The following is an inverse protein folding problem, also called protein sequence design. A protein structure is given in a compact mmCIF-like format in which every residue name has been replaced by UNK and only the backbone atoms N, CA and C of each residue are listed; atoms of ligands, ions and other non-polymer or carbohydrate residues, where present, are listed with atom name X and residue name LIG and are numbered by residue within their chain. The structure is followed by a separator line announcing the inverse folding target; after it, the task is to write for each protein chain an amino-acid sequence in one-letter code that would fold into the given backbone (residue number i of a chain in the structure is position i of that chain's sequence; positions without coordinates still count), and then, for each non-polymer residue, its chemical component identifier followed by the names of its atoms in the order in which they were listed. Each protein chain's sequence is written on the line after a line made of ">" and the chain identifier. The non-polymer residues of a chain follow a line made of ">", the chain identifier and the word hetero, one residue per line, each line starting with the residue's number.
data_IF_790401530009
#
_entry.id   IF_790401530009
#
_cell.length_a   1.000
_cell.length_b   1.000
_cell.length_c   1.000
_cell.angle_alpha   90.00
_cell.angle_beta   90.00
_cell.angle_gamma   90.00
#
_symmetry.space_group_name_H-M   'P 1'
#
loop_
_entity.id
_entity.type
_entity.pdbx_description
1 polymer ?
#
# COMPACT_ATOMS: atom_id res chain seq x y z
N UNK A 1 3.66 21.21 27.68
CA UNK A 1 2.64 19.92 27.66
C UNK A 1 3.18 19.12 26.51
N UNK A 2 3.50 17.95 27.41
CA UNK A 2 4.40 16.49 27.51
C UNK A 2 3.36 16.21 26.13
N UNK A 3 4.09 15.73 24.74
CA UNK A 3 3.64 15.56 23.88
C UNK A 3 2.71 14.16 24.19
N UNK A 4 1.63 13.52 24.39
CA UNK A 4 1.45 12.01 24.26
C UNK A 4 1.05 11.55 22.69
N UNK A 5 1.25 10.50 22.88
CA UNK A 5 0.52 10.08 21.63
C UNK A 5 -0.68 9.48 21.60
N UNK A 6 -1.90 9.99 20.48
CA UNK A 6 -3.18 10.01 20.86
C UNK A 6 -3.29 8.34 20.88
N UNK A 7 -4.99 7.89 21.83
CA UNK A 7 -5.21 6.44 21.61
C UNK A 7 -4.96 5.42 19.92
N UNK A 8 -4.59 4.60 20.72
CA UNK A 8 -4.44 3.43 19.27
C UNK A 8 -5.66 3.21 18.11
N UNK A 9 -7.07 3.60 19.02
CA UNK A 9 -8.06 3.74 18.12
C UNK A 9 -8.59 4.69 17.37
N UNK A 10 -7.46 5.86 17.91
CA UNK A 10 -7.70 7.67 17.00
C UNK A 10 -6.85 7.30 15.92
N UNK A 11 -5.91 6.37 15.95
CA UNK A 11 -4.55 6.25 14.90
C UNK A 11 -5.12 5.11 14.16
N UNK A 12 -6.34 4.10 14.30
CA UNK A 12 -6.72 3.29 13.40
C UNK A 12 -7.86 3.77 11.99
N UNK A 13 -8.47 4.48 12.88
CA UNK A 13 -9.92 5.44 12.70
C UNK A 13 -9.58 6.24 11.21
N UNK A 14 -7.85 7.20 12.05
CA UNK A 14 -7.51 8.10 11.33
C UNK A 14 -6.87 7.42 10.14
N UNK A 15 -5.87 6.54 10.08
CA UNK A 15 -5.10 6.03 9.03
C UNK A 15 -5.59 4.94 8.47
N UNK A 16 -6.44 4.23 8.78
CA UNK A 16 -6.78 2.47 8.13
C UNK A 16 -7.45 3.07 7.41
N UNK A 17 -8.36 3.75 6.30
CA UNK A 17 -8.57 4.05 5.29
C UNK A 17 -7.47 4.24 3.94
N UNK A 18 -6.47 5.10 4.53
CA UNK A 18 -4.98 5.21 3.85
C UNK A 18 -4.30 4.13 3.59
N UNK A 19 -3.51 3.17 4.88
CA UNK A 19 -3.16 1.85 4.82
C UNK A 19 -3.89 0.98 4.17
N UNK A 20 -5.10 0.94 4.26
CA UNK A 20 -5.72 -0.37 2.95
C UNK A 20 -5.65 0.46 2.15
N UNK A 21 -5.52 1.84 0.97
CA UNK A 21 -5.76 1.99 -0.07
C UNK A 21 -4.29 1.64 -0.46
N UNK A 22 -3.31 2.31 0.24
CA UNK A 22 -1.92 1.18 -0.03
C UNK A 22 -1.89 0.03 -0.41
N UNK A 23 -2.06 -0.92 0.74
CA UNK A 23 -2.25 -2.58 0.89
C UNK A 23 -2.51 -2.95 -0.89
N UNK A 24 -4.19 -1.91 -0.79
CA UNK A 24 -4.71 -2.51 -2.49
C UNK A 24 -3.77 -2.39 -3.36
N UNK A 25 -3.29 -0.81 -3.48
CA UNK A 25 -2.36 -1.06 -4.29
C UNK A 25 -1.02 -1.50 -4.74
N UNK A 26 -0.80 -2.39 -4.21
CA UNK A 26 0.13 -3.01 -3.97
C UNK A 26 0.19 -4.60 -3.85
N UNK A 27 -0.89 -5.17 -2.92
CA UNK A 27 -0.98 -6.08 -3.32
C UNK A 27 -2.25 -6.86 -3.60
N UNK A 28 -3.31 -6.10 -4.05
CA UNK A 28 -5.04 -6.33 -4.65
C UNK A 28 -5.86 -6.74 -3.73
N UNK A 29 -6.84 -6.57 -4.27
CA UNK A 29 -8.17 -6.70 -3.92
C UNK A 29 -7.99 -8.04 -2.13
N UNK A 30 -7.43 -9.15 -2.78
CA UNK A 30 -7.41 -10.41 -2.16
C UNK A 30 -6.83 -10.46 -0.61
N UNK A 31 -5.27 -9.95 -0.89
CA UNK A 31 -3.99 -9.72 0.11
C UNK A 31 -4.70 -8.73 1.23
N UNK A 32 -4.70 -7.55 0.34
CA UNK A 32 -4.82 -6.03 1.35
C UNK A 32 -5.64 -6.12 2.97
N UNK A 33 -6.63 -7.20 2.94
CA UNK A 33 -7.32 -6.87 4.37
C UNK A 33 -6.37 -7.77 5.25
N UNK A 34 -5.51 -8.73 5.01
CA UNK A 34 -4.79 -9.47 5.68
C UNK A 34 -3.88 -8.37 5.86
N UNK A 35 -3.18 -7.60 4.54
CA UNK A 35 -2.05 -7.15 4.89
C UNK A 35 -2.68 -5.98 5.89
N UNK A 36 -3.49 -5.21 5.75
CA UNK A 36 -4.01 -4.45 6.76
C UNK A 36 -3.88 -4.60 7.91
N UNK A 37 -4.49 -5.86 8.32
CA UNK A 37 -4.78 -6.58 9.55
C UNK A 37 -3.87 -6.56 10.16
N UNK A 38 -2.50 -7.29 9.52
CA UNK A 38 -1.38 -7.58 9.68
C UNK A 38 -0.31 -6.06 10.13
N UNK A 39 -0.95 -5.18 9.48
CA UNK A 39 -0.37 -3.84 9.80
C UNK A 39 -0.60 -3.28 11.19
N UNK A 40 -1.35 -3.47 11.59
CA UNK A 40 -2.16 -2.59 12.43
C UNK A 40 -2.30 -3.54 14.16
N UNK A 41 -1.58 -4.70 13.69
CA UNK A 41 -1.77 -5.66 14.74
C UNK A 41 0.12 -5.56 15.77
N UNK A 42 0.78 -5.47 14.51
CA UNK A 42 2.67 -4.80 14.83
C UNK A 42 2.84 -3.20 15.06
N UNK A 43 1.64 -2.64 14.65
CA UNK A 43 1.55 -1.10 15.04
C UNK A 43 1.34 -1.25 16.52
N UNK A 44 0.29 -2.06 16.70
CA UNK A 44 -0.63 -2.10 18.25
C UNK A 44 0.60 -2.32 19.14
N UNK A 45 1.39 -3.41 19.02
CA UNK A 45 2.87 -3.65 19.89
C UNK A 45 3.64 -2.88 19.82
N UNK A 46 4.52 -2.52 18.67
CA UNK A 46 5.20 -0.96 18.95
C UNK A 46 5.20 -0.04 19.52
N UNK A 47 3.53 0.32 18.94
CA UNK A 47 2.82 1.46 19.74
C UNK A 47 3.41 2.75 20.90
N UNK A 48 3.65 1.77 22.00
CA UNK A 48 4.33 2.58 23.08
C UNK A 48 5.44 2.97 23.34
N UNK A 49 6.09 2.08 22.57
CA UNK A 49 7.84 2.46 22.00
C UNK A 49 7.55 3.92 21.18
N UNK A 50 6.64 4.08 20.28
CA UNK A 50 6.63 5.37 19.57
C UNK A 50 7.07 6.84 20.15
N UNK A 51 8.13 7.52 19.67
CA UNK A 51 8.32 8.75 20.20
C UNK A 51 7.40 9.65 20.08
N UNK A 52 7.19 10.54 20.47
CA UNK A 52 5.78 11.25 20.78
C UNK A 52 6.53 12.53 19.13
N UNK A 53 5.34 12.82 18.46
CA UNK A 53 5.67 14.01 17.41
C UNK A 53 5.99 13.39 15.85
N UNK A 54 6.22 11.81 16.27
CA UNK A 54 6.65 10.93 14.95
C UNK A 54 5.53 10.83 13.92
N UNK A 55 5.70 11.26 12.37
CA UNK A 55 4.84 11.24 11.50
C UNK A 55 4.13 9.64 11.39
N UNK A 56 3.02 9.39 12.11
CA UNK A 56 2.41 8.33 12.11
C UNK A 56 1.84 7.70 11.11
N UNK A 57 1.69 8.47 9.86
CA UNK A 57 1.63 8.08 9.03
C UNK A 57 2.40 7.23 8.01
N UNK A 58 3.92 7.58 8.01
CA UNK A 58 4.84 7.46 7.78
C UNK A 58 5.42 6.21 8.35
N UNK A 59 5.16 6.16 9.47
CA UNK A 59 5.38 4.87 10.55
C UNK A 59 4.61 3.74 9.79
N UNK A 60 3.20 3.97 10.07
CA UNK A 60 2.59 3.21 9.91
C UNK A 60 2.36 2.25 8.22
N UNK A 61 3.13 3.29 7.12
CA UNK A 61 3.37 2.67 6.23
C UNK A 61 4.23 2.36 5.33
N UNK A 62 4.99 2.71 6.66
CA UNK A 62 6.43 1.72 6.77
C UNK A 62 6.52 0.15 7.14
N UNK A 63 5.60 0.09 8.13
CA UNK A 63 4.89 -1.32 8.58
C UNK A 63 4.55 -1.91 7.32
N UNK A 64 3.38 -1.66 6.71
CA UNK A 64 2.47 -1.71 5.87
C UNK A 64 3.24 -2.32 4.46
N UNK A 65 4.10 -1.42 3.91
CA UNK A 65 4.92 -1.71 3.03
C UNK A 65 6.39 -3.05 3.18
N UNK A 66 6.08 -3.54 4.06
CA UNK A 66 7.63 -4.65 4.96
C UNK A 66 6.49 -5.98 4.66
N UNK A 67 5.26 -6.07 5.12
CA UNK A 67 4.32 -6.66 5.11
C UNK A 67 3.95 -7.18 4.19
N UNK A 68 3.64 -6.24 2.90
CA UNK A 68 3.39 -6.26 1.18
C UNK A 68 4.46 -6.50 0.46
N UNK A 69 5.47 -6.56 1.34
CA UNK A 69 7.00 -6.67 0.42
C UNK A 69 7.16 -8.31 1.17
N UNK A 70 6.92 -8.54 2.15
CA UNK A 70 6.96 -10.03 2.19
C UNK A 70 6.01 -11.00 1.76
N UNK A 71 4.96 -11.02 1.83
CA UNK A 71 3.80 -11.06 0.55
C UNK A 71 4.30 -11.13 -0.73
N UNK A 72 4.65 -10.84 -1.22
CA UNK A 72 5.07 -10.71 -2.60
C UNK A 72 5.83 -11.40 -3.18
N UNK A 73 6.96 -11.49 -1.85
CA UNK A 73 8.32 -12.65 -2.01
C UNK A 73 7.24 -13.72 -1.49
N UNK A 74 6.76 -14.58 -0.73
CA UNK A 74 5.87 -15.44 -1.09
C UNK A 74 5.46 -15.75 -2.06
N UNK A 75 4.43 -15.00 -2.59
CA UNK A 75 3.67 -15.55 -3.64
C UNK A 75 4.73 -16.17 -4.81
N UNK A 76 5.82 -15.10 -5.13
CA UNK A 76 6.63 -15.64 -6.42
C UNK A 76 7.59 -16.79 -6.40
N UNK A 77 7.40 -17.10 -4.86
CA UNK A 77 8.17 -18.58 -4.29
C UNK A 77 7.16 -19.35 -4.36
N UNK A 78 5.62 -19.86 -4.51
CA UNK A 78 5.19 -20.92 -4.19
C UNK A 78 4.84 -21.22 -6.02
N UNK A 79 5.52 -22.16 -5.80
CA UNK A 79 4.80 -22.76 -7.65
C UNK A 79 3.28 -22.66 -7.37
N UNK A 80 2.47 -22.15 -8.20
CA UNK A 80 1.19 -21.69 -8.54
C UNK A 80 0.50 -23.18 -8.71
N UNK A 81 -0.29 -23.88 -7.41
CA UNK A 81 -0.80 -25.35 -7.88
C UNK A 81 -2.43 -24.24 -8.94
N UNK A 82 -2.75 -24.54 -10.12
CA UNK A 82 -3.82 -24.34 -10.83
C UNK A 82 -4.67 -25.29 -10.21
N UNK A 83 -5.30 -24.86 -9.29
CA UNK A 83 -6.50 -24.97 -8.68
C UNK A 83 -7.27 -24.00 -7.76
N UNK A 84 -8.33 -23.65 -8.20
CA UNK A 84 -9.85 -23.10 -7.22
C UNK A 84 -9.64 -21.65 -6.29
N UNK A 85 -9.49 -20.39 -6.22
CA UNK A 85 -9.92 -19.41 -6.02
C UNK A 85 -11.26 -19.39 -4.66
N UNK A 86 -10.98 -19.81 -3.19
CA UNK A 86 -11.57 -19.52 -2.63
C UNK A 86 -12.78 -18.00 -2.79
N UNK A 87 -14.26 -18.16 -3.29
CA UNK A 87 -15.13 -17.20 -3.21
C UNK A 87 -15.18 -16.83 -1.69
N UNK A 88 -14.53 -15.66 -1.63
CA UNK A 88 -14.76 -14.77 -0.05
C UNK A 88 -15.78 -13.69 -0.56
N UNK A 89 -16.83 -13.67 0.33
CA UNK A 89 -18.38 -12.62 -0.10
C UNK A 89 -17.79 -11.47 0.91
N UNK A 90 -17.24 -10.23 -0.03
CA UNK A 90 -17.26 -8.79 0.21
C UNK A 90 -17.93 -8.02 0.43
N UNK A 91 -17.98 -7.69 1.80
CA UNK A 91 -18.71 -6.81 1.63
C UNK A 91 -19.25 -5.66 1.00
N UNK A 92 -20.32 -4.89 0.51
CA UNK A 92 -20.67 -4.13 -0.35
C UNK A 92 -19.93 -2.93 -0.65
N UNK A 93 -18.72 -2.94 -1.86
CA UNK A 93 -18.19 -1.59 -1.52
C UNK A 93 -17.80 -1.69 -3.38
N UNK A 94 -18.05 -0.63 -4.00
CA UNK A 94 -17.63 -0.21 -5.38
C UNK A 94 -16.73 -1.28 -5.89
N UNK A 95 -17.44 -2.18 -6.36
CA UNK A 95 -16.49 -3.69 -7.17
C UNK A 95 -15.53 -3.90 -7.99
N UNK A 96 -16.36 -3.04 -9.02
CA UNK A 96 -15.76 -3.17 -10.73
C UNK A 96 -14.74 -1.91 -10.68
N UNK A 97 -15.09 -0.41 -10.20
CA UNK A 97 -13.78 0.39 -10.24
C UNK A 97 -12.70 -0.10 -9.58
N UNK A 98 -12.94 -0.45 -8.31
CA UNK A 98 -11.40 -0.82 -7.12
C UNK A 98 -10.46 -1.37 -7.85
N UNK A 99 -11.45 -2.81 -8.23
CA UNK A 99 -10.59 -3.99 -8.99
C UNK A 99 -9.90 -3.65 -10.56
N UNK A 100 -10.49 -2.64 -11.23
CA UNK A 100 -10.20 -2.38 -12.60
C UNK A 100 -8.71 -1.42 -12.33
N UNK A 101 -8.66 -0.36 -11.02
CA UNK A 101 -7.81 0.14 -10.97
C UNK A 101 -6.60 -0.33 -10.44
N UNK A 102 -6.85 -1.19 -9.69
CA UNK A 102 -5.62 -2.13 -9.04
C UNK A 102 -4.90 -2.91 -10.18
N UNK A 103 -6.41 -3.63 -11.06
CA UNK A 103 -5.40 -4.33 -12.66
C UNK A 103 -4.57 -3.36 -12.86
N UNK A 104 -4.58 -2.33 -13.66
CA UNK A 104 -3.84 -1.64 -14.20
C UNK A 104 -2.79 -0.88 -13.18
N UNK A 105 -2.82 -0.42 -12.12
CA UNK A 105 -1.26 -0.52 -11.09
C UNK A 105 -0.69 -1.83 -11.10
N UNK A 106 -1.28 -3.11 -11.50
CA UNK A 106 -1.05 -4.61 -11.04
C UNK A 106 0.35 -4.75 -12.49
N UNK A 107 -0.04 -4.38 -13.60
CA UNK A 107 0.78 -4.13 -15.09
C UNK A 107 2.07 -3.08 -14.94
N UNK A 108 2.06 -2.12 -13.73
CA UNK A 108 3.16 -1.61 -13.47
C UNK A 108 4.73 -2.09 -13.08
N UNK A 109 5.71 -1.68 -13.29
CA UNK A 109 6.90 -2.42 -12.71
C UNK A 109 6.82 -2.07 -11.25
N UNK A 110 7.11 -2.53 -10.30
CA UNK A 110 6.85 -2.75 -8.75
C UNK A 110 7.38 -1.47 -8.02
N UNK A 111 8.14 -1.28 -8.44
CA UNK A 111 8.87 0.51 -8.16
C UNK A 111 8.09 1.34 -8.73
N UNK A 112 7.77 1.28 -9.50
CA UNK A 112 6.91 2.34 -10.24
C UNK A 112 5.18 2.30 -9.54
N UNK A 113 4.79 0.90 -9.12
CA UNK A 113 3.70 0.99 -8.54
C UNK A 113 3.43 1.88 -7.24
N UNK A 114 4.67 1.04 -6.52
CA UNK A 114 5.07 1.50 -4.88
C UNK A 114 5.17 2.82 -4.65
N UNK A 115 6.07 3.60 -5.87
CA UNK A 115 6.00 5.08 -5.50
C UNK A 115 4.58 5.65 -6.21
N UNK A 116 3.96 5.16 -6.95
CA UNK A 116 2.94 6.26 -6.92
C UNK A 116 1.80 5.62 -5.78
N UNK A 117 1.89 4.36 -5.29
CA UNK A 117 1.10 4.44 -3.88
C UNK A 117 1.45 5.22 -2.86
N UNK A 118 2.82 5.25 -2.51
CA UNK A 118 3.35 5.82 -1.38
C UNK A 118 3.25 7.38 -1.15
N UNK A 119 3.50 7.98 -2.54
CA UNK A 119 3.64 9.20 -2.60
C UNK A 119 2.03 9.86 -2.80
N UNK A 120 0.98 8.88 -3.71
CA UNK A 120 0.01 9.82 -3.87
C UNK A 120 -1.41 9.13 -3.06
N UNK A 121 -1.20 8.16 -2.67
CA UNK A 121 -2.45 7.50 -1.76
C UNK A 121 -1.87 7.93 -0.24
N UNK A 122 -0.80 7.89 0.18
CA UNK A 122 0.00 8.22 1.47
C UNK A 122 0.13 8.98 1.62
N UNK A 123 0.93 10.20 0.58
CA UNK A 123 1.03 11.36 0.66
C UNK A 123 2.66 11.33 1.12
N UNK A 124 3.53 10.95 1.06
CA UNK A 124 4.44 10.53 1.41
C UNK A 124 5.74 11.90 0.57
N UNK A 125 6.29 12.29 1.11
CA UNK A 125 7.64 12.87 0.35
C UNK A 125 8.37 11.67 -0.10
N UNK A 126 8.98 12.66 -1.66
CA UNK A 126 9.74 11.35 -2.41
C UNK A 126 11.17 11.10 -1.38
N UNK A 127 11.71 12.14 -0.85
CA UNK A 127 12.54 11.05 0.10
C UNK A 127 12.52 10.60 1.29
N UNK A 128 11.26 10.27 1.43
CA UNK A 128 10.30 9.10 2.41
C UNK A 128 9.95 7.98 1.64
N UNK A 129 9.49 8.41 0.71
CA UNK A 129 9.43 7.10 -0.47
C UNK A 129 10.82 6.29 -0.74
N UNK A 130 11.41 7.09 -1.24
CA UNK A 130 12.87 6.67 -1.76
C UNK A 130 13.78 5.96 -0.22
N UNK A 131 13.75 6.44 0.77
CA UNK A 131 14.04 5.37 1.87
C UNK A 131 13.47 4.49 2.45
N UNK A 132 11.92 4.25 1.94
CA UNK A 132 11.09 2.97 2.23
C UNK A 132 11.86 2.31 1.05
N UNK A 133 11.64 2.15 0.10
CA UNK A 133 12.31 1.30 -1.25
C UNK A 133 13.41 1.34 -2.00
N UNK A 134 14.14 2.03 -1.25
CA UNK A 134 15.37 2.68 -1.74
C UNK A 134 15.50 3.15 -2.94
N UNK A 135 17.22 3.95 -3.04
CA UNK A 135 17.36 4.53 -4.10
C UNK A 135 17.38 6.20 -3.78
N UNK A 136 17.15 7.26 -4.42
CA UNK A 136 17.12 8.87 -4.35
C UNK A 136 15.49 9.37 -4.49
N UNK A 137 15.54 10.47 -4.43
CA UNK A 137 14.36 10.95 -3.92
C UNK A 137 13.61 11.28 -5.70
N UNK A 138 15.07 12.16 -6.29
CA UNK A 138 15.03 11.94 -7.82
C UNK A 138 14.37 10.40 -8.57
N UNK A 139 14.73 9.39 -8.18
CA UNK A 139 14.91 8.33 -9.30
C UNK A 139 13.52 7.96 -8.58
N UNK A 140 12.48 8.07 -7.19
CA UNK A 140 11.61 7.97 -6.61
C UNK A 140 10.38 8.83 -7.33
N UNK A 141 10.65 10.33 -7.63
CA UNK A 141 9.95 11.25 -8.15
C UNK A 141 9.74 10.58 -9.68
N UNK A 142 10.63 10.10 -10.35
CA UNK A 142 10.95 9.98 -11.82
C UNK A 142 10.16 8.31 -12.02
N UNK A 143 10.54 7.34 -11.27
CA UNK A 143 9.13 6.73 -11.21
C UNK A 143 7.82 6.57 -11.09
N UNK A 144 7.50 7.44 -9.95
CA UNK A 144 6.23 7.85 -9.77
C UNK A 144 5.24 8.45 -10.96
N UNK A 145 6.30 9.21 -11.48
CA UNK A 145 5.87 10.36 -12.89
C UNK A 145 5.79 9.43 -14.12
N UNK A 146 6.73 8.24 -14.67
CA UNK A 146 6.90 7.21 -15.41
C UNK A 146 5.79 6.78 -14.89
N UNK A 147 5.04 5.85 -13.74
CA UNK A 147 4.05 5.24 -13.32
C UNK A 147 2.53 5.69 -13.72
N UNK A 148 2.48 7.07 -13.27
CA UNK A 148 1.22 7.90 -13.55
C UNK A 148 0.83 8.09 -15.00
N UNK A 149 2.11 8.38 -16.06
CA UNK A 149 2.01 8.50 -17.37
C UNK A 149 1.66 7.38 -18.35
N UNK A 150 2.18 5.58 -17.49
CA UNK A 150 1.67 4.59 -17.94
C UNK A 150 -0.05 4.16 -17.60
N UNK A 151 -0.47 4.62 -16.60
CA UNK A 151 -1.66 4.44 -16.56
C UNK A 151 -2.39 5.53 -16.63
N UNK A 152 -2.42 6.89 -17.05
CA UNK A 152 -2.87 7.63 -18.26
C UNK A 152 -3.51 7.18 -19.76
N UNK A 153 -2.30 6.05 -19.93
CA UNK A 153 -2.60 5.51 -20.93
C UNK A 153 -3.76 4.05 -21.11
N UNK A 154 -3.06 3.21 -20.00
CA UNK A 154 -3.63 2.40 -19.86
C UNK A 154 -5.22 2.12 -19.27
N UNK A 155 -5.43 3.08 -18.14
CA UNK A 155 -6.70 3.47 -17.69
C UNK A 155 -7.67 4.16 -18.01
N UNK A 156 -7.03 5.25 -18.71
CA UNK A 156 -8.35 5.96 -19.62
C UNK A 156 -8.66 5.73 -20.76
N UNK A 157 -8.20 4.50 -21.47
CA UNK A 157 -8.80 4.11 -22.87
C UNK A 157 -9.42 2.50 -22.73
N UNK A 158 -9.72 2.26 -21.53
CA UNK A 158 -10.49 1.22 -21.19
C UNK A 158 -9.98 -0.08 -22.26
N UNK A 159 -9.10 -0.45 -22.76
CA UNK A 159 -8.19 -1.54 -23.48
C UNK A 159 -7.51 -1.97 -21.62
N UNK A 160 -7.96 -3.05 -21.39
CA UNK A 160 -7.66 -4.03 -20.63
C UNK A 160 -6.84 -5.02 -22.13
N UNK A 161 -5.75 -5.76 -22.18
CA UNK A 161 -5.20 -6.70 -22.82
C UNK A 161 -6.46 -8.08 -22.78
#
# INVERSE_FOLDING_TARGET
>A
MTAHLPPFETVVTTHGPTVLRVCRAVLGPTDAEDAWSETFLAALRAYPDLSPGSNVQAWLVTIAHRKAIDQVRAAVRRPVPTDTVPDRPGADVPGEWADDLWQALSLLPLKQRQCVAYHHLAGLPYADVAALIGGSADAARRAAADGVAALRRTYRNGETP
#
